data_IF_413126514007
#
_entry.id   IF_413126514007
#
_cell.length_a   1.000
_cell.length_b   1.000
_cell.length_c   1.000
_cell.angle_alpha   90.00
_cell.angle_beta   90.00
_cell.angle_gamma   90.00
#
_symmetry.space_group_name_H-M   'P 1'
#
loop_
_entity.id
_entity.type
_entity.pdbx_description
1 polymer ?
#
# COMPACT_ATOMS: atom_id res chain seq x y z
N UNK A 1 33.06 -3.98 15.24
CA UNK A 1 31.86 -3.45 15.75
C UNK A 1 30.43 -3.65 15.24
N UNK A 2 29.76 -5.10 16.03
CA UNK A 2 28.46 -5.12 15.25
C UNK A 2 27.20 -4.69 16.39
N UNK A 3 26.91 -3.22 16.92
CA UNK A 3 25.93 -3.18 17.64
C UNK A 3 24.77 -2.51 17.17
N UNK A 4 24.63 -2.51 16.19
CA UNK A 4 23.34 -1.70 15.48
C UNK A 4 22.08 -2.76 14.81
N UNK A 5 22.54 -4.05 14.75
CA UNK A 5 21.26 -4.98 13.79
C UNK A 5 20.69 -5.76 15.24
N UNK A 6 21.24 -5.80 16.27
CA UNK A 6 20.19 -6.08 17.08
C UNK A 6 19.61 -5.25 17.78
N UNK A 7 19.45 -4.05 17.68
CA UNK A 7 18.65 -2.62 18.07
C UNK A 7 17.24 -2.60 17.07
N UNK A 8 17.71 -2.56 15.83
CA UNK A 8 16.47 -2.91 14.71
C UNK A 8 15.66 -4.09 14.73
N UNK A 9 16.08 -4.90 15.14
CA UNK A 9 15.41 -6.27 15.00
C UNK A 9 14.50 -5.87 16.71
N UNK A 10 14.93 -5.47 17.30
CA UNK A 10 14.52 -5.50 18.70
C UNK A 10 13.48 -4.35 18.77
N UNK A 11 13.57 -3.01 17.84
CA UNK A 11 12.47 -2.02 17.37
C UNK A 11 11.23 -2.70 16.15
N UNK A 12 11.74 -3.83 15.40
CA UNK A 12 11.01 -4.13 14.45
C UNK A 12 9.86 -5.44 15.61
N UNK A 13 10.56 -5.76 16.45
CA UNK A 13 9.86 -7.06 17.63
C UNK A 13 9.09 -5.77 18.75
N UNK A 14 9.38 -4.67 19.07
CA UNK A 14 8.74 -3.64 19.21
C UNK A 14 7.20 -3.10 18.85
N UNK A 15 7.46 -2.69 17.61
CA UNK A 15 6.40 -2.51 16.61
C UNK A 15 5.36 -3.17 16.53
N UNK A 16 5.59 -4.25 16.56
CA UNK A 16 4.66 -6.11 16.25
C UNK A 16 3.73 -5.99 17.96
N UNK A 17 4.85 -6.01 18.58
CA UNK A 17 3.87 -6.24 20.07
C UNK A 17 2.72 -4.87 20.36
N UNK A 18 3.39 -3.33 19.90
CA UNK A 18 2.75 -2.33 19.77
C UNK A 18 1.58 -2.57 19.18
N UNK A 19 1.54 -3.16 17.79
CA UNK A 19 0.29 -3.00 17.02
C UNK A 19 -0.93 -4.09 17.41
N UNK A 20 -0.47 -5.63 17.70
CA UNK A 20 -1.28 -6.09 18.46
C UNK A 20 -1.92 -6.01 19.62
N UNK A 21 -1.41 -5.45 20.51
CA UNK A 21 -2.01 -4.30 21.48
C UNK A 21 -3.06 -3.51 21.08
N UNK A 22 -2.71 -2.75 20.08
CA UNK A 22 -4.06 -1.98 19.37
C UNK A 22 -4.78 -2.71 18.54
N UNK A 23 -4.68 -3.90 18.12
CA UNK A 23 -5.49 -4.92 17.75
C UNK A 23 -6.48 -5.30 19.02
N UNK A 24 -5.88 -5.58 19.98
CA UNK A 24 -6.79 -6.40 21.01
C UNK A 24 -7.63 -5.45 21.92
N UNK A 25 -7.01 -3.76 21.71
CA UNK A 25 -7.96 -2.67 22.29
C UNK A 25 -9.84 -2.55 21.12
N UNK A 26 -9.10 -2.27 19.60
CA UNK A 26 -10.16 -2.31 18.55
C UNK A 26 -10.90 -3.54 18.31
N UNK A 27 -10.51 -4.74 19.04
CA UNK A 27 -11.96 -5.83 18.85
C UNK A 27 -12.07 -5.88 20.55
N UNK A 28 -11.87 -5.30 21.16
CA UNK A 28 -12.94 -4.89 22.15
C UNK A 28 -13.40 -4.07 21.96
N UNK A 29 -13.49 -2.79 21.73
CA UNK A 29 -14.42 -1.50 21.78
C UNK A 29 -14.97 -1.90 20.21
N UNK A 30 -15.10 -3.10 19.69
CA UNK A 30 -16.13 -3.54 18.36
C UNK A 30 -16.11 -2.25 17.41
N UNK A 31 -14.96 -1.49 17.32
CA UNK A 31 -14.92 -0.10 16.39
C UNK A 31 -14.42 -0.49 15.15
N UNK A 32 -15.34 -0.51 13.62
CA UNK A 32 -15.06 -1.39 12.53
C UNK A 32 -13.63 -0.89 11.91
N UNK A 33 -13.62 0.78 11.90
CA UNK A 33 -12.67 1.44 11.39
C UNK A 33 -11.43 1.02 12.08
N UNK A 34 -11.42 0.98 13.30
CA UNK A 34 -10.17 1.11 13.85
C UNK A 34 -9.33 -0.40 14.05
N UNK A 35 -10.40 -1.44 13.86
CA UNK A 35 -10.16 -2.72 13.36
C UNK A 35 -9.33 -2.67 12.32
N UNK A 36 -9.73 -2.46 11.32
CA UNK A 36 -9.11 -2.60 10.48
C UNK A 36 -7.59 -2.02 9.71
N UNK A 37 -7.88 -1.03 10.58
CA UNK A 37 -6.23 -0.14 10.74
C UNK A 37 -5.39 -0.91 11.03
N UNK A 38 -6.06 -1.36 12.57
CA UNK A 38 -4.95 -2.30 13.86
C UNK A 38 -4.63 -3.50 13.06
N UNK A 39 -5.47 -4.02 12.15
CA UNK A 39 -5.14 -5.57 11.08
C UNK A 39 -4.02 -4.76 10.29
N UNK A 40 -3.86 -4.07 9.42
CA UNK A 40 -3.07 -3.24 8.36
C UNK A 40 -1.86 -2.93 9.02
N UNK A 41 -1.79 -2.11 10.53
CA UNK A 41 -0.19 -2.29 10.96
C UNK A 41 -0.06 -3.69 11.77
N UNK A 42 -0.43 -4.76 11.78
CA UNK A 42 0.02 -6.32 12.34
C UNK A 42 0.41 -6.50 10.93
N UNK A 43 -0.27 -6.49 9.79
CA UNK A 43 0.19 -7.39 8.83
C UNK A 43 1.53 -6.74 8.39
N UNK A 44 1.59 -5.25 8.61
CA UNK A 44 2.81 -4.33 8.19
C UNK A 44 4.20 -4.91 9.08
N UNK A 45 4.08 -4.84 10.40
CA UNK A 45 4.81 -5.53 11.40
C UNK A 45 5.28 -6.92 10.77
N UNK A 46 4.45 -7.76 10.57
CA UNK A 46 5.10 -8.81 10.09
C UNK A 46 5.98 -9.34 8.66
N UNK A 47 5.24 -8.40 8.06
CA UNK A 47 5.82 -8.46 6.64
C UNK A 47 7.52 -7.84 6.83
N UNK A 48 7.43 -6.52 7.80
CA UNK A 48 9.16 -6.19 8.39
C UNK A 48 9.95 -6.70 8.88
N UNK A 49 9.21 -8.18 9.70
CA UNK A 49 10.24 -8.92 10.14
C UNK A 49 10.23 -10.12 9.23
N UNK A 50 9.75 -10.27 8.37
CA UNK A 50 9.77 -11.45 7.16
C UNK A 50 9.20 -12.52 7.21
N UNK A 51 7.84 -12.43 8.30
CA UNK A 51 6.79 -13.28 8.60
C UNK A 51 5.91 -12.95 7.50
N UNK A 52 6.39 -13.58 6.46
CA UNK A 52 5.28 -13.48 5.19
C UNK A 52 3.87 -14.11 5.16
N UNK A 53 3.68 -15.29 5.88
CA UNK A 53 2.57 -15.66 5.87
C UNK A 53 1.56 -15.54 6.76
N UNK A 54 2.04 -14.77 8.25
CA UNK A 54 0.80 -13.88 8.86
C UNK A 54 0.81 -13.21 8.58
N UNK A 55 1.73 -11.92 7.86
CA UNK A 55 1.45 -10.62 6.66
C UNK A 55 0.26 -10.46 6.45
N UNK A 56 -0.03 -11.85 5.16
CA UNK A 56 -0.90 -11.85 4.41
C UNK A 56 -2.24 -12.25 4.99
N UNK A 57 -1.92 -13.19 5.73
CA UNK A 57 -3.44 -13.53 6.70
C UNK A 57 -3.80 -12.19 7.26
N UNK A 58 -3.03 -11.53 8.02
CA UNK A 58 -3.69 -10.17 8.81
C UNK A 58 -4.26 -8.94 8.05
N UNK A 59 -3.52 -8.87 6.65
CA UNK A 59 -3.66 -7.91 5.91
C UNK A 59 -5.06 -8.19 4.91
N UNK A 60 -5.35 -9.50 4.31
CA UNK A 60 -6.26 -10.59 3.89
C UNK A 60 -7.84 -10.02 4.84
N UNK A 61 -7.27 -10.15 6.39
CA UNK A 61 -8.33 -9.86 7.08
C UNK A 61 -8.70 -8.33 7.45
N UNK A 62 -7.85 -7.33 6.78
CA UNK A 62 -8.05 -5.82 7.06
C UNK A 62 -8.58 -5.20 5.90
N UNK A 63 -8.37 -6.22 4.17
CA UNK A 63 -9.00 -6.01 3.44
C UNK A 63 -10.25 -6.48 3.36
N UNK A 64 -10.80 -7.57 3.84
CA UNK A 64 -12.14 -7.95 4.02
C UNK A 64 -13.32 -6.68 4.76
N UNK A 65 -12.80 -6.16 5.99
CA UNK A 65 -12.99 -5.24 7.12
C UNK A 65 -13.14 -3.98 5.95
N UNK A 66 -12.38 -3.32 5.46
CA UNK A 66 -12.39 -2.39 4.51
C UNK A 66 -13.21 -2.45 3.33
N UNK A 67 -13.77 -3.74 2.61
CA UNK A 67 -14.37 -4.05 1.62
C UNK A 67 -15.99 -3.77 2.61
N UNK A 68 -16.19 -4.32 3.28
CA UNK A 68 -17.70 -4.75 4.37
C UNK A 68 -17.91 -2.82 4.81
N UNK A 69 -16.77 -2.04 5.15
CA UNK A 69 -17.01 -1.08 5.46
C UNK A 69 -17.21 -0.10 4.39
N UNK A 70 -16.86 -0.34 3.12
CA UNK A 70 -16.86 0.28 1.86
C UNK A 70 -15.41 1.83 1.83
N UNK A 71 -14.88 1.31 2.63
CA UNK A 71 -13.48 2.26 3.21
C UNK A 71 -12.16 2.06 2.19
N UNK A 72 -12.68 2.88 0.91
CA UNK A 72 -11.64 2.84 -0.51
C UNK A 72 -10.37 3.10 0.04
N UNK A 73 -9.76 3.87 0.42
CA UNK A 73 -7.86 3.79 0.91
C UNK A 73 -7.60 2.57 1.69
N UNK A 74 -8.56 2.31 2.49
CA UNK A 74 -7.94 1.01 3.53
C UNK A 74 -7.68 0.00 2.80
N UNK A 75 -9.06 -0.03 1.58
CA UNK A 75 -9.05 -1.38 0.79
C UNK A 75 -7.39 -1.32 -0.04
N UNK A 76 -7.62 0.00 -0.59
CA UNK A 76 -6.45 -0.23 -2.04
C UNK A 76 -4.97 -0.28 -1.17
N UNK A 77 -5.04 0.24 0.40
CA UNK A 77 -3.74 0.23 0.99
C UNK A 77 -3.49 -1.54 1.06
N UNK A 78 -4.58 -2.38 1.64
CA UNK A 78 -4.17 -3.61 1.97
C UNK A 78 -4.25 -4.60 0.63
N UNK A 79 -4.32 -4.33 -0.66
CA UNK A 79 -4.47 -4.56 -1.94
C UNK A 79 -2.57 -4.65 -2.17
N UNK A 80 -2.51 -3.01 -2.25
CA UNK A 80 -0.79 -2.76 -2.38
C UNK A 80 -0.40 -3.57 -1.59
N UNK A 81 0.00 -3.49 0.20
CA UNK A 81 0.53 -4.84 0.97
C UNK A 81 0.28 -6.18 0.34
N UNK A 82 -0.69 -6.39 -0.17
CA UNK A 82 -0.96 -7.69 -0.82
C UNK A 82 0.30 -8.14 -1.76
N UNK A 83 0.12 -7.39 -2.78
CA UNK A 83 1.00 -7.12 -3.98
C UNK A 83 2.51 -6.83 -3.43
N UNK A 84 2.66 -6.34 -2.50
CA UNK A 84 3.79 -6.36 -2.03
C UNK A 84 4.58 -7.83 -1.26
N UNK A 85 4.07 -8.17 -0.51
CA UNK A 85 3.82 -9.85 0.02
C UNK A 85 4.03 -10.35 -1.18
N UNK A 86 3.17 -10.72 -1.73
CA UNK A 86 3.53 -11.38 -2.87
C UNK A 86 4.20 -11.52 -4.01
N UNK A 87 5.08 -10.63 -3.76
CA UNK A 87 6.73 -10.29 -4.59
C UNK A 87 7.33 -10.76 -3.36
N UNK A 88 7.56 -10.22 -2.20
CA UNK A 88 8.56 -10.73 -1.17
C UNK A 88 9.16 -12.33 -1.74
N UNK A 89 7.55 -12.91 -1.62
CA UNK A 89 6.96 -14.32 -1.56
C UNK A 89 7.96 -14.82 -2.77
N UNK A 90 7.61 -14.69 -3.68
CA UNK A 90 7.98 -14.75 -5.13
C UNK A 90 9.57 -14.50 -5.20
N UNK A 91 10.37 -13.61 -4.78
CA UNK A 91 11.68 -13.41 -4.48
C UNK A 91 12.33 -14.45 -3.61
N UNK A 92 11.94 -14.77 -2.60
CA UNK A 92 12.32 -16.08 -1.77
C UNK A 92 11.99 -17.31 -2.48
N UNK A 93 10.79 -17.46 -3.44
CA UNK A 93 11.04 -18.86 -4.38
C UNK A 93 11.80 -18.79 -5.16
N UNK A 94 12.15 -17.59 -5.85
CA UNK A 94 13.41 -17.89 -6.81
C UNK A 94 14.53 -18.37 -6.39
N UNK A 95 14.83 -17.78 -5.26
CA UNK A 95 15.83 -18.00 -4.62
C UNK A 95 16.26 -19.51 -4.24
N UNK A 96 14.84 -20.37 -4.18
CA UNK A 96 14.80 -21.72 -4.02
C UNK A 96 14.62 -22.26 -5.28
N UNK A 97 15.11 -22.14 -6.57
CA UNK A 97 14.64 -22.75 -7.45
C UNK A 97 13.74 -23.24 -8.22
N UNK A 98 12.17 -22.35 -7.59
CA UNK A 98 10.93 -23.00 -7.85
C UNK A 98 10.31 -21.62 -8.49
N UNK A 99 10.58 -21.87 -9.94
CA UNK A 99 10.21 -20.52 -10.51
C UNK A 99 8.65 -20.69 -11.03
N UNK A 100 8.58 -21.55 -10.94
CA UNK A 100 6.70 -21.68 -11.46
C UNK A 100 6.08 -21.25 -10.39
N UNK A 101 6.32 -21.64 -9.35
CA UNK A 101 5.72 -21.41 -8.20
C UNK A 101 5.89 -19.42 -7.55
N UNK A 102 6.97 -18.86 -8.08
CA UNK A 102 7.64 -17.40 -8.09
C UNK A 102 7.06 -16.93 -9.29
N UNK A 103 6.59 -17.36 -10.79
CA UNK A 103 6.01 -16.74 -11.27
C UNK A 103 4.02 -16.46 -10.97
N UNK A 104 3.82 -17.19 -10.55
CA UNK A 104 2.36 -17.45 -9.69
C UNK A 104 1.81 -16.81 -9.10
N UNK A 105 3.08 -15.92 -7.86
CA UNK A 105 3.23 -15.23 -7.22
C UNK A 105 3.11 -13.64 -7.97
N UNK A 106 3.87 -13.59 -8.73
CA UNK A 106 4.49 -12.54 -9.54
C UNK A 106 2.65 -11.91 -10.15
N UNK A 107 2.50 -12.78 -10.58
CA UNK A 107 0.59 -12.36 -11.15
C UNK A 107 -0.16 -12.35 -10.33
N UNK A 108 -0.25 -12.92 -9.17
CA UNK A 108 -0.92 -12.44 -7.94
C UNK A 108 -0.61 -11.06 -7.27
N UNK A 109 0.51 -10.48 -7.57
CA UNK A 109 1.02 -9.32 -7.21
C UNK A 109 0.51 -8.19 -8.52
N UNK A 110 0.59 -8.33 -9.53
CA UNK A 110 0.26 -7.99 -10.76
C UNK A 110 -1.30 -7.18 -10.57
N UNK A 111 -1.87 -9.00 -9.99
CA UNK A 111 -3.59 -8.52 -9.77
C UNK A 111 -3.89 -7.96 -8.83
N UNK A 112 -3.15 -7.77 -7.63
CA UNK A 112 -2.96 -6.99 -6.92
C UNK A 112 -2.99 -5.31 -6.47
N UNK A 113 -2.33 -4.97 -7.89
CA UNK A 113 -1.57 -3.79 -8.14
C UNK A 113 -2.31 -3.12 -8.77
N UNK A 114 -2.79 -3.73 -10.27
CA UNK A 114 -3.80 -3.52 -11.08
C UNK A 114 -5.36 -2.96 -10.15
N UNK A 115 -5.68 -3.58 -9.34
CA UNK A 115 -7.20 -3.26 -8.76
C UNK A 115 -6.74 -2.39 -7.84
N UNK A 116 -5.61 -1.94 -7.35
CA UNK A 116 -5.19 -0.94 -6.47
C UNK A 116 -5.51 0.24 -7.02
N UNK A 117 -4.65 0.23 -8.30
CA UNK A 117 -4.44 1.84 -9.34
C UNK A 117 -5.90 1.77 -9.76
N UNK A 118 -6.70 0.68 -9.96
CA UNK A 118 -7.73 0.99 -10.62
C UNK A 118 -8.91 1.24 -9.70
N UNK A 119 -8.70 0.76 -8.16
CA UNK A 119 -10.02 1.48 -7.48
C UNK A 119 -9.77 2.47 -6.37
N UNK A 120 -7.97 3.42 -6.47
CA UNK A 120 -7.34 4.47 -6.27
C UNK A 120 -8.09 5.89 -7.19
N UNK A 121 -8.51 5.73 -8.13
CA UNK A 121 -9.33 6.30 -8.97
C UNK A 121 -10.73 7.02 -8.64
N UNK A 122 -10.94 6.36 -7.57
CA UNK A 122 -12.71 6.22 -7.44
C UNK A 122 -12.31 7.59 -5.49
N UNK A 123 -10.78 7.35 -5.27
CA UNK A 123 -10.74 8.03 -4.28
C UNK A 123 -10.91 9.98 -4.99
N UNK A 124 -11.34 10.76 -3.82
CA UNK A 124 -11.60 12.02 -3.94
C UNK A 124 -10.05 12.60 -3.57
N UNK A 125 -9.15 11.95 -3.31
CA UNK A 125 -8.05 12.67 -2.87
C UNK A 125 -6.86 12.11 -4.33
N UNK A 126 -6.81 13.69 -5.04
CA UNK A 126 -5.37 13.63 -6.38
C UNK A 126 -4.20 13.08 -6.15
N UNK A 127 -3.64 13.28 -4.65
CA UNK A 127 -2.17 13.14 -4.07
C UNK A 127 -2.28 11.60 -3.74
N UNK A 128 -3.23 11.17 -2.80
CA UNK A 128 -3.40 9.47 -2.82
C UNK A 128 -2.80 9.21 -3.77
N UNK A 129 -4.11 9.17 -4.74
CA UNK A 129 -4.21 8.54 -5.71
C UNK A 129 -2.81 7.93 -6.97
N UNK A 130 -1.83 9.40 -7.08
CA UNK A 130 -0.46 9.43 -7.43
C UNK A 130 -0.03 8.66 -6.51
N UNK A 131 0.15 8.29 -5.13
CA UNK A 131 0.98 7.90 -4.18
C UNK A 131 0.74 6.43 -4.58
N UNK A 132 -0.57 5.71 -5.07
CA UNK A 132 -0.60 4.25 -5.23
C UNK A 132 -0.22 3.88 -6.55
N UNK A 133 -0.20 4.89 -7.78
CA UNK A 133 0.31 4.61 -8.93
C UNK A 133 1.51 4.18 -9.11
N UNK A 134 2.15 5.69 -8.27
CA UNK A 134 3.83 4.92 -7.99
C UNK A 134 4.24 4.14 -7.50
N UNK A 135 3.53 3.45 -5.93
CA UNK A 135 3.65 2.90 -5.15
C UNK A 135 3.34 1.21 -6.21
N UNK A 136 2.35 1.03 -6.91
CA UNK A 136 2.27 0.24 -7.87
C UNK A 136 3.49 -0.29 -8.69
N UNK A 137 4.04 1.27 -9.60
CA UNK A 137 4.92 1.48 -10.95
C UNK A 137 6.08 0.98 -10.53
N UNK A 138 6.45 1.07 -9.31
CA UNK A 138 7.82 0.62 -8.77
C UNK A 138 7.30 -0.76 -8.53
N UNK A 139 6.85 -1.39 -8.33
CA UNK A 139 6.87 -3.00 -7.96
C UNK A 139 6.54 -3.64 -9.50
N UNK A 140 6.04 -2.86 -10.09
CA UNK A 140 5.59 -3.58 -11.67
C UNK A 140 7.20 -3.57 -12.50
N UNK A 141 8.13 -2.61 -12.25
CA UNK A 141 9.48 -2.24 -12.57
C UNK A 141 10.49 -3.13 -12.09
N UNK A 142 10.20 -3.50 -10.85
CA UNK A 142 11.32 -4.75 -10.56
C UNK A 142 10.33 -6.18 -10.61
N UNK A 143 9.18 -6.43 -11.63
CA UNK A 143 9.08 -7.33 -12.41
C UNK A 143 9.49 -7.32 -13.79
N UNK A 144 10.03 -6.36 -14.02
CA UNK A 144 10.67 -5.93 -15.34
C UNK A 144 9.34 -5.28 -16.46
N UNK A 145 8.14 -5.25 -15.51
CA UNK A 145 6.66 -5.05 -16.46
C UNK A 145 7.04 -3.89 -16.61
N UNK A 146 8.29 -3.49 -18.09
CA UNK A 146 7.94 -1.76 -17.72
C UNK A 146 7.19 -1.12 -18.48
N UNK A 147 6.36 -1.30 -19.49
CA UNK A 147 5.12 -1.08 -20.22
C UNK A 147 4.09 -0.28 -19.09
N UNK A 148 3.95 -1.41 -18.55
CA UNK A 148 2.44 -0.90 -17.17
C UNK A 148 3.26 -0.20 -16.02
N UNK A 149 4.18 -0.20 -16.20
CA UNK A 149 5.19 0.49 -14.68
C UNK A 149 5.02 2.20 -15.61
N UNK A 150 5.39 2.42 -16.83
CA UNK A 150 5.45 3.58 -17.24
C UNK A 150 3.95 4.22 -17.50
N UNK A 151 2.85 3.32 -17.74
CA UNK A 151 1.69 3.66 -18.00
C UNK A 151 1.11 4.15 -16.71
N UNK A 152 1.33 3.52 -15.52
CA UNK A 152 0.71 4.57 -14.61
C UNK A 152 1.44 5.50 -14.05
N UNK A 153 3.16 5.49 -14.05
CA UNK A 153 3.34 6.96 -14.01
C UNK A 153 3.40 7.90 -14.89
N UNK A 154 3.08 7.75 -15.87
CA UNK A 154 2.23 8.79 -16.97
C UNK A 154 0.97 9.38 -16.08
N UNK A 155 0.34 8.84 -15.95
CA UNK A 155 -1.19 8.77 -15.47
C UNK A 155 -0.71 9.41 -13.96
N UNK A 156 -0.13 9.66 -12.97
CA UNK A 156 0.35 10.15 -11.99
C UNK A 156 1.10 11.53 -12.36
N UNK A 157 1.97 11.51 -13.53
CA UNK A 157 2.16 13.09 -13.91
C UNK A 157 0.95 13.28 -14.39
N UNK A 158 -0.16 13.44 -15.16
CA UNK A 158 -1.02 13.75 -15.68
C UNK A 158 -1.60 14.24 -14.95
N UNK A 159 -2.04 13.79 -13.86
CA UNK A 159 -3.02 13.98 -12.51
C UNK A 159 -2.22 15.23 -11.51
N UNK A 160 -0.29 15.14 -11.54
CA UNK A 160 0.27 16.27 -11.03
C UNK A 160 0.15 17.27 -11.83
N UNK A 161 0.27 17.55 -13.15
CA UNK A 161 -0.05 18.81 -14.25
C UNK A 161 -1.83 19.33 -14.02
N UNK A 162 -2.64 18.22 -13.57
CA UNK A 162 -3.68 19.28 -13.69
C UNK A 162 -4.22 19.91 -12.40
N UNK A 163 -3.61 19.03 -11.18
CA UNK A 163 -3.73 20.03 -10.15
C UNK A 163 -2.82 21.65 -10.43
N UNK A 164 -1.86 21.50 -10.63
CA UNK A 164 -0.97 22.21 -10.85
C UNK A 164 -1.88 23.69 -11.54
N UNK A 165 -2.82 23.18 -13.22
CA UNK A 165 -2.87 24.18 -13.01
C UNK A 165 -4.09 24.59 -12.25
N UNK A 166 -4.87 23.74 -12.27
CA UNK A 166 -5.95 23.98 -11.30
C UNK A 166 -5.54 25.37 -10.20
N UNK A 167 -4.43 24.86 -9.33
CA UNK A 167 -3.66 26.16 -8.35
C UNK A 167 -3.71 27.30 -8.88
N UNK A 168 -2.69 27.57 -10.11
CA UNK A 168 -2.88 28.53 -10.49
C UNK A 168 -3.91 29.24 -11.40
N UNK A 169 -4.73 28.59 -11.83
CA UNK A 169 -6.21 29.11 -12.05
C UNK A 169 -6.77 29.96 -10.85
N UNK A 170 -6.93 29.22 -9.61
CA UNK A 170 -7.71 29.89 -8.29
C UNK A 170 -6.70 31.04 -7.43
N UNK A 171 -5.94 31.42 -8.07
CA UNK A 171 -4.91 32.26 -7.63
C UNK A 171 -5.06 33.17 -8.07
N UNK A 172 -5.33 33.31 -9.60
CA UNK A 172 -5.15 34.68 -10.60
C UNK A 172 -7.05 34.71 -10.67
N UNK A 173 -7.92 34.35 -9.80
CA UNK A 173 -9.23 34.17 -9.62
C UNK A 173 -9.05 35.17 -8.40
N UNK A 174 -8.54 35.00 -7.70
CA UNK A 174 -8.52 35.60 -5.81
C UNK A 174 -7.92 36.53 -5.71
N UNK A 175 -6.68 37.33 -7.22
CA UNK A 175 -6.55 37.99 -6.83
C UNK A 175 -6.82 39.41 -7.85
N UNK A 176 -8.05 38.75 -8.93
CA UNK A 176 -9.08 39.98 -9.58
C UNK A 176 -10.27 40.15 -8.98
N UNK A 177 -10.46 40.03 -7.05
CA UNK A 177 -11.06 40.54 -6.59
C UNK A 177 -11.54 42.23 -6.48
N UNK A 178 -12.08 42.89 -7.13
CA UNK A 178 -11.85 44.40 -7.03
C UNK A 178 -12.37 44.99 -5.12
N UNK A 179 -10.77 45.77 -4.74
CA UNK A 179 -11.21 45.89 -3.38
C UNK A 179 -12.36 47.16 -3.15
N UNK A 180 -13.17 47.23 -3.10
CA UNK A 180 -14.30 47.73 -2.20
C UNK A 180 -13.63 48.26 -0.82
#
# INVERSE_FOLDING_TARGET
>A
MPKNFSSAADALRQALRDAVAALDIAETRGEPAQLSQALAHVGQSYRALGALTDAQWYTQQGLRQAQTLGAVDAHVDALCELAEIAAERADALQGHDEPRGAQALRDKARDHGFEAARQASRSADPQWEITVLLRVSDLFDRFGDHEDAIALQCRAVGLMTHEAVGAVADESCLAAAPRR
#
